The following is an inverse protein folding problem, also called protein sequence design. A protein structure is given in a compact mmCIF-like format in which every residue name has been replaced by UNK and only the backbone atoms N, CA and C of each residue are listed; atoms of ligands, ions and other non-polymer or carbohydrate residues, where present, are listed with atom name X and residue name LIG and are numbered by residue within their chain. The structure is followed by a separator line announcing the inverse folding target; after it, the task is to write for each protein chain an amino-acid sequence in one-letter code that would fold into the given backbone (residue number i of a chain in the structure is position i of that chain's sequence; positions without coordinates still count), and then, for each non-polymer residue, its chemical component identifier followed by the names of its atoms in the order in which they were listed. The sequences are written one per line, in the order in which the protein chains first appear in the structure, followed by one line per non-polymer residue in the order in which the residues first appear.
data_IF_675643865934
#
_entry.id   IF_675643865934
#
_cell.length_a   1.000
_cell.length_b   1.000
_cell.length_c   1.000
_cell.angle_alpha   90.00
_cell.angle_beta   90.00
_cell.angle_gamma   90.00
#
_symmetry.space_group_name_H-M   'P 1'
#
loop_
_entity.id
_entity.type
_entity.pdbx_description
1 polymer ?
#
# COMPACT_ATOMS: atom_id res chain seq x y z
N UNK A 1 0.76 3.55 18.04
CA UNK A 1 0.92 3.98 16.83
C UNK A 1 0.44 3.22 15.58
N UNK A 2 -0.95 3.61 14.97
CA UNK A 2 -1.47 2.86 13.97
C UNK A 2 -0.15 2.40 12.90
N UNK A 3 -0.58 1.18 12.54
CA UNK A 3 0.04 0.81 11.04
C UNK A 3 -0.65 0.34 9.90
N UNK A 4 -0.24 0.58 9.00
CA UNK A 4 -0.56 0.05 7.87
C UNK A 4 0.14 -0.78 7.07
N UNK A 5 -0.51 -1.86 6.85
CA UNK A 5 0.04 -2.83 5.83
C UNK A 5 -0.76 -2.99 4.55
N UNK A 6 0.26 -2.65 3.46
CA UNK A 6 -0.35 -2.36 2.16
C UNK A 6 0.05 -3.76 1.12
N UNK A 7 -0.52 -4.45 0.27
CA UNK A 7 0.08 -5.53 -0.22
C UNK A 7 -0.66 -5.35 -1.76
N UNK A 8 -0.03 -6.01 -3.25
CA UNK A 8 -0.64 -5.87 -4.57
C UNK A 8 0.31 -6.34 -5.25
N UNK A 9 -0.92 -7.19 -6.00
CA UNK A 9 0.02 -8.30 -7.11
C UNK A 9 -1.00 -8.64 -8.40
N UNK A 10 -0.54 -9.12 -9.22
CA UNK A 10 -1.40 -9.50 -10.79
C UNK A 10 -0.66 -10.94 -10.74
N UNK A 11 -1.40 -11.96 -11.03
CA UNK A 11 -1.60 -13.00 -11.73
C UNK A 11 -2.46 -13.58 -13.03
N UNK A 12 -2.00 -14.21 -13.93
CA UNK A 12 -0.30 -14.10 -14.31
C UNK A 12 0.02 -12.14 -14.13
N UNK A 13 1.83 -12.18 -14.64
CA UNK A 13 1.90 -10.89 -14.19
C UNK A 13 2.69 -10.67 -15.76
N UNK A 14 2.05 -9.69 -16.62
CA UNK A 14 1.04 -8.36 -16.34
C UNK A 14 -0.27 -9.61 -16.65
N UNK A 15 -1.57 -9.22 -15.60
CA UNK A 15 -2.90 -9.93 -16.07
C UNK A 15 -3.64 -8.92 -14.93
N UNK A 16 -4.69 -10.03 -14.52
CA UNK A 16 -5.41 -9.39 -13.34
C UNK A 16 -4.98 -9.01 -12.14
N UNK A 17 -5.25 -8.10 -11.45
CA UNK A 17 -4.52 -7.92 -9.83
C UNK A 17 -5.48 -6.98 -9.43
N UNK A 18 -5.03 -6.93 -8.17
CA UNK A 18 -5.94 -6.44 -6.68
C UNK A 18 -4.70 -5.52 -5.71
N UNK A 19 -5.11 -4.96 -4.92
CA UNK A 19 -4.35 -4.38 -4.01
C UNK A 19 -5.20 -4.33 -2.88
N UNK A 20 -4.67 -4.29 -1.41
CA UNK A 20 -5.55 -4.26 -0.57
C UNK A 20 -4.45 -3.13 0.88
N UNK A 21 -5.17 -2.14 1.58
CA UNK A 21 -4.56 -1.51 2.67
C UNK A 21 -5.09 -2.14 3.85
N UNK A 22 -4.37 -2.01 5.12
CA UNK A 22 -5.09 -2.93 6.11
C UNK A 22 -4.32 -2.24 7.18
N UNK A 23 -5.50 -1.61 8.49
CA UNK A 23 -5.07 -0.97 9.66
C UNK A 23 -5.44 -2.04 10.10
N UNK A 24 -3.75 -2.00 11.11
CA UNK A 24 -3.15 -2.42 12.19
C UNK A 24 -3.37 -2.11 13.50
N UNK A 25 -4.66 -2.21 14.42
CA UNK A 25 -4.50 -1.38 15.52
C UNK A 25 -3.90 -2.20 16.97
N UNK A 26 -3.23 -1.61 17.83
CA UNK A 26 -2.87 -2.57 18.71
C UNK A 26 -2.62 -3.87 18.82
N UNK A 27 -1.48 -4.51 17.30
CA UNK A 27 -1.11 -5.80 17.34
C UNK A 27 -2.37 -6.59 16.80
N UNK A 28 -3.69 -6.19 16.68
CA UNK A 28 -4.47 -6.80 16.53
C UNK A 28 -4.60 -6.62 14.96
N UNK A 29 -4.98 -7.72 14.07
CA UNK A 29 -5.24 -7.56 12.43
C UNK A 29 -6.99 -6.40 12.39
N UNK A 30 -6.31 -5.51 11.84
CA UNK A 30 -7.57 -4.45 11.53
C UNK A 30 -8.28 -5.24 10.23
N UNK A 31 -8.94 -4.01 10.18
CA UNK A 31 -9.94 -4.05 9.12
C UNK A 31 -9.06 -3.72 7.33
N UNK A 32 -9.66 -3.83 6.36
CA UNK A 32 -9.48 -3.17 5.24
C UNK A 32 -9.99 -1.94 5.01
N UNK A 33 -9.09 -1.18 5.02
CA UNK A 33 -9.46 0.31 4.91
C UNK A 33 -9.16 0.70 3.42
N UNK A 34 -9.18 -0.19 2.33
CA UNK A 34 -9.12 0.23 1.13
C UNK A 34 -8.79 -1.09 0.50
N UNK A 35 -9.58 -1.51 -0.71
CA UNK A 35 -8.79 -2.69 -1.65
C UNK A 35 -9.98 -2.09 -3.60
N UNK A 36 -9.35 -2.80 -3.83
CA UNK A 36 -9.48 -2.36 -5.12
C UNK A 36 -8.91 -3.71 -6.21
N UNK A 37 -9.08 -3.82 -7.62
CA UNK A 37 -8.77 -4.58 -8.50
C UNK A 37 -8.31 -3.67 -9.82
N UNK A 38 -7.95 -4.31 -10.97
CA UNK A 38 -7.60 -4.23 -12.58
C UNK A 38 -7.39 -5.76 -13.19
N UNK A 39 -8.39 -5.31 -14.31
CA UNK A 39 -8.44 -6.34 -15.33
C UNK A 39 -7.06 -6.65 -15.62
N UNK A 40 -6.34 -5.86 -16.09
CA UNK A 40 -4.58 -5.81 -16.93
C UNK A 40 -3.51 -4.97 -15.94
N UNK A 41 -3.33 -5.60 -15.29
CA UNK A 41 -2.07 -4.90 -14.46
C UNK A 41 -0.73 -5.45 -14.01
N UNK A 42 0.16 -4.74 -13.79
CA UNK A 42 0.97 -5.47 -13.04
C UNK A 42 1.45 -5.29 -11.43
N UNK A 43 2.54 -6.71 -11.12
CA UNK A 43 2.32 -6.52 -9.11
C UNK A 43 3.25 -5.08 -9.15
N UNK A 44 4.45 -4.30 -9.89
CA UNK A 44 4.55 -3.22 -9.50
C UNK A 44 3.34 -1.90 -9.55
N UNK A 45 2.41 -2.01 -10.36
CA UNK A 45 1.25 -1.39 -10.50
C UNK A 45 0.35 -1.61 -9.02
N UNK A 46 0.22 -2.33 -8.68
CA UNK A 46 -0.71 -2.80 -7.61
C UNK A 46 0.03 -2.11 -6.23
N UNK A 47 1.08 -3.08 -6.27
CA UNK A 47 1.69 -2.33 -5.09
C UNK A 47 1.42 -1.11 -4.92
N UNK A 48 1.97 -0.54 -5.92
CA UNK A 48 1.89 1.45 -6.03
C UNK A 48 0.67 1.98 -5.34
N UNK A 49 0.06 0.85 -6.21
CA UNK A 49 -1.74 1.89 -5.86
C UNK A 49 -1.53 1.59 -4.11
N UNK A 50 -1.27 0.11 -4.17
CA UNK A 50 -2.07 0.17 -2.25
C UNK A 50 -1.06 1.11 -1.69
N UNK A 51 0.29 1.89 -1.86
CA UNK A 51 1.11 2.10 -1.07
C UNK A 51 0.17 4.05 -1.55
N UNK A 52 0.10 4.17 -2.67
CA UNK A 52 -0.72 5.60 -2.84
C UNK A 52 -2.25 5.73 -1.79
N UNK A 53 -3.00 4.59 -2.17
CA UNK A 53 -4.07 4.79 -0.89
C UNK A 53 -3.73 4.59 0.18
N UNK A 54 -2.49 3.99 1.26
CA UNK A 54 -2.12 4.63 2.18
C UNK A 54 -1.87 5.49 2.43
N UNK A 55 -1.32 5.87 2.02
CA UNK A 55 -0.65 7.16 2.17
C UNK A 55 -1.83 8.19 2.21
N UNK A 56 -2.81 8.07 1.33
CA UNK A 56 -4.08 8.72 1.40
C UNK A 56 -4.96 8.94 2.43
N UNK A 57 -4.79 7.64 2.67
CA UNK A 57 -5.62 7.58 4.52
C UNK A 57 -4.93 8.10 5.21
N UNK A 58 -3.42 8.01 5.78
CA UNK A 58 -2.86 8.18 6.66
C UNK A 58 -3.60 9.84 6.76
N UNK A 59 -2.80 10.49 5.68
CA UNK A 59 -2.67 11.54 5.57
C UNK A 59 -4.80 12.41 6.20
N UNK A 60 -5.73 11.67 5.45
CA UNK A 60 -6.95 12.34 5.82
C UNK A 60 -7.59 11.47 6.96
N UNK A 61 -7.00 10.64 7.53
CA UNK A 61 -8.01 9.75 8.67
C UNK A 61 -7.10 9.78 9.68
N UNK A 62 -5.64 9.86 9.54
CA UNK A 62 -4.64 9.36 10.56
C UNK A 62 -3.58 10.52 11.36
N UNK A 63 -3.92 11.69 10.00
CA UNK A 63 -2.75 12.67 10.29
C UNK A 63 -1.78 12.78 10.14
N UNK A 64 -1.26 11.86 9.22
CA UNK A 64 0.09 11.17 8.87
C UNK A 64 0.96 10.55 10.04
N UNK A 65 0.39 10.65 11.17
CA UNK A 65 0.93 9.66 12.06
C UNK A 65 0.68 8.05 12.16
N UNK A 66 1.56 7.59 11.48
CA UNK A 66 1.72 6.24 11.33
C UNK A 66 2.65 5.63 10.92
N UNK A 67 2.63 4.02 10.68
CA UNK A 67 3.76 3.43 9.90
C UNK A 67 2.89 2.78 8.77
N UNK A 68 3.82 2.76 7.63
CA UNK A 68 3.56 2.22 6.04
C UNK A 68 4.12 0.82 6.10
N UNK A 69 3.78 0.31 6.07
CA UNK A 69 4.52 -1.73 5.60
C UNK A 69 4.38 -1.58 3.82
N UNK A 70 5.41 -2.05 3.27
CA UNK A 70 5.16 -2.60 2.45
C UNK A 70 6.42 -3.11 1.91
N UNK A 71 6.16 -4.73 1.21
CA UNK A 71 7.11 -5.37 0.29
C UNK A 71 7.92 -4.82 -0.61
N UNK A 72 7.23 -3.84 -1.47
CA UNK A 72 7.73 -3.44 -2.31
C UNK A 72 9.34 -2.52 -2.17
N UNK A 73 10.50 -3.43 -2.83
CA UNK A 73 11.79 -2.85 -2.41
C UNK A 73 11.63 -1.70 -3.63
N UNK A 74 10.87 -1.91 -4.57
CA UNK A 74 10.93 -0.89 -5.76
C UNK A 74 10.15 0.53 -5.49
N UNK A 75 9.48 0.65 -4.79
CA UNK A 75 8.62 1.77 -4.07
C UNK A 75 9.13 1.80 -2.85
N UNK A 76 9.78 1.12 -2.12
CA UNK A 76 10.27 1.88 -1.01
C UNK A 76 11.74 2.56 -1.44
N UNK A 77 12.56 2.09 -2.83
CA UNK A 77 13.79 2.63 -3.29
C UNK A 77 13.16 3.98 -4.02
N UNK A 78 11.60 4.46 -4.73
CA UNK A 78 11.54 5.29 -5.49
C UNK A 78 11.39 6.31 -4.12
N UNK A 79 10.83 6.19 -2.92
CA UNK A 79 10.27 6.57 -2.14
C UNK A 79 11.31 7.23 -0.98
N UNK A 80 12.34 6.85 -1.22
CA UNK A 80 13.88 6.83 -0.38
C UNK A 80 14.47 8.07 -1.34
N UNK A 81 14.47 8.01 -2.05
CA UNK A 81 15.17 8.67 -3.19
C UNK A 81 14.35 10.20 -3.50
N UNK A 82 13.58 10.30 -3.64
CA UNK A 82 12.38 11.24 -3.61
C UNK A 82 12.38 11.63 -2.04
N UNK A 83 12.57 11.45 -1.69
CA UNK A 83 12.44 12.13 0.18
C UNK A 83 14.11 12.53 0.31
N UNK A 84 15.29 12.36 -0.04
CA UNK A 84 16.50 12.69 0.36
C UNK A 84 17.12 14.07 -0.25
N UNK A 85 15.88 14.61 -1.36
CA UNK A 85 16.13 15.45 -2.17
C UNK A 85 16.57 16.89 -1.46
#
# INVERSE_FOLDING_TARGET
MKVLWTDGSASPNPGPGGYAVIEQINDEVGLPVSLGKEDNTTNIRMEGFALIHAIKYAEERLRGECEIHTDSEFWVNVLTKWATK
#
